data_IF_470634490247
#
_entry.id   IF_470634490247
#
_cell.length_a   1.000
_cell.length_b   1.000
_cell.length_c   1.000
_cell.angle_alpha   90.00
_cell.angle_beta   90.00
_cell.angle_gamma   90.00
#
_symmetry.space_group_name_H-M   'P 1'
#
loop_
_entity.id
_entity.type
_entity.pdbx_description
1 polymer ?
#
# COMPACT_ATOMS: atom_id res chain seq x y z
N UNK A 1 -25.13 3.50 -12.73
CA UNK A 1 -24.11 2.70 -11.42
C UNK A 1 -24.45 1.08 -12.81
N UNK A 2 -23.66 0.41 -12.06
CA UNK A 2 -23.88 -1.24 -12.52
C UNK A 2 -25.21 -1.59 -11.94
N UNK A 3 -25.83 -2.48 -12.83
CA UNK A 3 -27.32 -2.73 -12.56
C UNK A 3 -26.94 -4.25 -11.96
N UNK A 4 -26.18 -5.01 -12.16
CA UNK A 4 -25.93 -6.29 -12.10
C UNK A 4 -24.83 -7.00 -11.26
N UNK A 5 -24.84 -7.57 -9.91
CA UNK A 5 -23.67 -7.31 -9.31
C UNK A 5 -23.47 -9.46 -8.98
N UNK A 6 -24.30 -10.35 -9.66
CA UNK A 6 -24.12 -11.31 -9.52
C UNK A 6 -22.62 -12.13 -10.38
N UNK A 7 -22.32 -11.10 -11.50
CA UNK A 7 -20.88 -11.70 -11.99
C UNK A 7 -19.65 -10.73 -11.67
N UNK A 8 -19.88 -9.79 -10.44
CA UNK A 8 -19.07 -8.86 -9.53
C UNK A 8 -17.69 -9.63 -9.10
N UNK A 9 -16.56 -10.26 -9.75
CA UNK A 9 -15.51 -10.60 -8.56
C UNK A 9 -15.62 -9.67 -6.67
N UNK A 10 -16.55 -10.56 -6.13
CA UNK A 10 -16.53 -10.18 -4.43
C UNK A 10 -15.81 -11.08 -3.52
N UNK A 11 -15.18 -10.81 -2.90
CA UNK A 11 -14.39 -11.75 -1.34
C UNK A 11 -14.87 -10.79 -0.50
N UNK A 12 -14.78 -11.51 0.45
CA UNK A 12 -14.66 -10.57 1.87
C UNK A 12 -13.91 -12.20 2.42
N UNK A 13 -12.89 -10.73 3.50
CA UNK A 13 -12.23 -12.14 4.73
C UNK A 13 -12.20 -11.21 5.14
N UNK A 14 -11.88 -11.58 7.22
CA UNK A 14 -11.43 -10.89 8.07
C UNK A 14 -10.16 -10.72 8.57
N UNK A 15 -9.29 -10.20 8.68
CA UNK A 15 -7.98 -10.13 9.16
C UNK A 15 -8.28 -9.57 10.28
N UNK A 16 -7.86 -10.39 11.51
CA UNK A 16 -7.79 -10.16 12.92
C UNK A 16 -6.43 -9.94 13.32
N UNK A 17 -6.11 -8.40 13.57
CA UNK A 17 -5.20 -7.67 13.73
C UNK A 17 -4.57 -8.17 14.92
N UNK A 18 -3.89 -9.34 15.32
CA UNK A 18 -3.29 -9.99 16.45
C UNK A 18 -2.43 -9.19 17.33
N UNK A 19 -1.79 -8.29 16.89
CA UNK A 19 -1.47 -7.08 17.85
C UNK A 19 0.08 -6.03 17.27
N UNK A 20 -0.05 -5.57 15.96
CA UNK A 20 0.95 -5.07 15.30
C UNK A 20 0.54 -4.15 14.38
N UNK A 21 -0.70 -3.86 13.84
CA UNK A 21 -1.03 -2.78 13.00
C UNK A 21 -2.15 -2.07 13.48
N UNK A 22 -1.54 -0.67 13.28
CA UNK A 22 -2.90 0.54 13.76
C UNK A 22 -3.99 0.47 12.74
N UNK A 23 -4.22 2.03 12.76
CA UNK A 23 -5.52 2.23 12.17
C UNK A 23 -4.94 1.87 10.74
N UNK A 24 -6.36 1.37 9.65
CA UNK A 24 -6.18 1.62 8.45
C UNK A 24 -6.07 3.21 7.86
N UNK A 25 -5.32 3.69 6.92
CA UNK A 25 -4.90 4.56 6.82
C UNK A 25 -4.84 4.28 5.01
N UNK A 26 -5.31 5.67 4.37
CA UNK A 26 -5.24 5.74 2.75
C UNK A 26 -5.46 4.74 2.05
N UNK A 27 -5.73 4.88 1.13
CA UNK A 27 -6.11 4.02 -0.28
C UNK A 27 -5.56 2.54 -0.60
N UNK A 28 -6.02 1.47 -0.66
CA UNK A 28 -5.39 0.22 -0.70
C UNK A 28 -5.12 0.12 -2.08
N UNK A 29 -4.35 -0.42 -2.70
CA UNK A 29 -3.81 -0.64 -3.74
C UNK A 29 -4.30 -2.34 -4.25
N UNK A 30 -4.30 -2.57 -5.26
CA UNK A 30 -5.02 -3.71 -5.97
C UNK A 30 -3.99 -4.10 -7.40
N UNK A 31 -3.17 -5.41 -6.98
CA UNK A 31 -2.37 -5.75 -8.15
C UNK A 31 -3.14 -6.55 -9.16
N UNK A 32 -2.62 -6.58 -10.50
CA UNK A 32 -3.17 -7.56 -11.65
C UNK A 32 -3.68 -9.03 -11.07
N UNK A 33 -2.67 -9.49 -9.62
CA UNK A 33 -3.15 -11.13 -9.49
C UNK A 33 -4.21 -10.85 -8.24
N UNK A 34 -4.93 -9.43 -8.21
CA UNK A 34 -5.97 -9.40 -6.96
C UNK A 34 -5.09 -9.56 -5.68
N UNK A 35 -3.68 -8.89 -5.25
CA UNK A 35 -3.18 -8.92 -3.74
C UNK A 35 -3.46 -7.71 -3.39
N UNK A 36 -4.08 -7.42 -2.25
CA UNK A 36 -4.32 -6.23 -1.61
C UNK A 36 -2.93 -5.70 -0.86
N UNK A 37 -2.77 -4.14 -1.01
CA UNK A 37 -1.65 -3.60 -0.66
C UNK A 37 -2.26 -2.61 0.40
N UNK A 38 -1.56 -2.99 1.86
CA UNK A 38 -2.44 -2.02 2.81
C UNK A 38 -1.38 -1.41 3.69
N UNK A 39 -1.68 -0.28 4.28
CA UNK A 39 -1.20 0.27 5.05
C UNK A 39 -1.42 0.93 6.65
N UNK A 40 -1.21 1.12 7.49
CA UNK A 40 -1.59 1.87 8.65
C UNK A 40 -0.97 3.04 9.14
N UNK A 41 -1.41 3.91 10.16
CA UNK A 41 -1.35 4.61 11.09
C UNK A 41 0.57 4.40 11.73
N UNK A 42 0.64 3.26 12.01
CA UNK A 42 1.71 3.05 12.21
C UNK A 42 3.30 3.06 11.43
N UNK A 43 2.74 2.90 9.63
CA UNK A 43 4.15 3.05 9.17
C UNK A 43 3.82 1.59 8.58
N UNK A 44 3.40 0.90 8.67
CA UNK A 44 3.21 -0.61 8.11
C UNK A 44 2.76 -0.88 6.69
N UNK A 45 3.54 -1.57 5.80
CA UNK A 45 2.76 -2.09 4.85
C UNK A 45 2.10 -3.17 4.82
N UNK A 46 1.76 -3.43 3.74
CA UNK A 46 1.23 -5.09 4.11
C UNK A 46 0.70 -5.89 3.04
N UNK A 47 1.09 -6.65 2.26
CA UNK A 47 0.64 -7.17 1.00
C UNK A 47 -0.04 -8.27 1.44
N UNK A 48 -1.67 -8.62 1.15
CA UNK A 48 -2.21 -10.02 1.13
C UNK A 48 -2.74 -10.31 -0.52
N UNK A 49 -2.21 -11.71 -0.28
CA UNK A 49 -3.75 -12.69 -1.29
C UNK A 49 -5.13 -11.64 -1.19
N UNK A 50 -5.40 -12.11 -2.52
CA UNK A 50 -7.25 -11.69 -2.48
C UNK A 50 -8.05 -12.59 -1.21
N UNK A 51 -7.38 -13.73 -0.79
CA UNK A 51 -7.88 -14.81 0.48
C UNK A 51 -7.86 -14.10 1.87
N UNK A 52 -7.15 -13.27 1.96
CA UNK A 52 -6.46 -12.68 3.26
C UNK A 52 -4.89 -13.54 3.84
N UNK A 53 -4.16 -14.24 3.24
CA UNK A 53 -3.42 -14.49 3.59
C UNK A 53 -2.28 -13.17 3.50
N UNK A 54 -1.09 -13.05 4.47
CA UNK A 54 -0.52 -11.86 4.72
C UNK A 54 0.97 -12.56 3.64
N UNK A 55 1.53 -11.90 2.74
CA UNK A 55 2.51 -12.29 1.71
C UNK A 55 3.82 -11.54 1.87
N UNK A 56 3.72 -10.53 2.51
CA UNK A 56 5.28 -9.91 3.09
C UNK A 56 4.58 -8.53 3.65
N UNK A 57 5.42 -8.14 4.75
CA UNK A 57 5.21 -7.10 4.93
C UNK A 57 6.33 -5.90 5.33
N UNK A 58 6.44 -4.35 5.02
CA UNK A 58 7.42 -3.52 5.44
C UNK A 58 7.29 -2.39 5.97
N UNK A 59 7.92 -2.10 7.26
CA UNK A 59 8.12 -1.03 8.46
C UNK A 59 8.60 0.20 7.37
N UNK A 60 7.97 1.29 6.84
CA UNK A 60 8.24 2.13 6.90
C UNK A 60 9.00 3.09 7.58
N UNK A 61 8.95 3.30 8.75
CA UNK A 61 9.96 3.24 9.94
C UNK A 61 8.89 4.54 10.59
N UNK A 62 7.78 5.31 10.83
CA UNK A 62 6.69 5.35 11.15
C UNK A 62 5.73 6.55 9.84
N UNK A 63 5.04 7.10 10.55
CA UNK A 63 3.53 7.07 9.56
C UNK A 63 3.71 8.11 7.81
N UNK A 64 3.36 7.40 7.32
CA UNK A 64 3.21 7.84 6.09
C UNK A 64 2.16 7.94 5.53
N UNK A 65 1.36 9.30 5.03
CA UNK A 65 0.63 10.07 4.32
C UNK A 65 0.67 10.07 3.22
N UNK A 66 0.93 9.34 2.71
CA UNK A 66 1.13 9.13 1.35
C UNK A 66 0.34 7.79 0.75
N UNK A 67 -0.41 8.00 -0.63
CA UNK A 67 -1.05 6.79 -0.82
C UNK A 67 0.34 6.15 -1.76
N UNK A 68 0.23 4.45 -1.82
CA UNK A 68 1.38 3.76 -2.91
C UNK A 68 0.48 3.44 -4.39
N UNK A 69 1.30 3.45 -5.21
CA UNK A 69 1.75 3.20 -6.68
C UNK A 69 1.97 2.37 -6.72
N UNK A 70 1.65 1.28 -8.13
CA UNK A 70 2.20 0.51 -8.47
C UNK A 70 2.95 0.59 -10.05
N UNK A 71 4.37 0.80 -10.21
CA UNK A 71 4.75 1.00 -11.42
C UNK A 71 5.79 -0.35 -11.74
N UNK A 72 5.66 -0.74 -12.79
CA UNK A 72 6.61 -1.87 -13.07
C UNK A 72 7.37 -2.90 -12.59
N UNK A 73 6.37 -3.89 -11.54
CA UNK A 73 6.87 -4.62 -10.91
C UNK A 73 7.29 -4.16 -9.25
N UNK A 74 7.05 -2.88 -8.93
CA UNK A 74 7.56 -2.28 -7.81
C UNK A 74 6.42 -1.34 -7.40
N UNK A 75 6.40 -1.25 -5.98
CA UNK A 75 5.63 -0.51 -5.15
C UNK A 75 5.97 0.79 -4.63
N UNK A 76 5.76 2.06 -5.19
CA UNK A 76 6.11 3.54 -4.80
C UNK A 76 5.01 4.17 -3.89
N UNK A 77 5.74 4.53 -2.62
CA UNK A 77 5.54 5.25 -1.72
C UNK A 77 6.18 6.53 -0.79
N UNK A 78 5.75 6.75 -0.11
CA UNK A 78 6.57 8.10 0.77
C UNK A 78 6.49 7.73 1.96
N UNK A 79 7.42 7.94 2.82
CA UNK A 79 7.90 8.01 4.47
C UNK A 79 7.41 8.94 4.97
N UNK A 80 8.94 9.50 6.13
CA UNK A 80 9.09 10.57 6.37
C UNK A 80 9.09 11.77 5.88
N UNK A 81 9.24 12.77 6.14
CA UNK A 81 8.71 13.83 5.53
C UNK A 81 9.77 14.43 4.33
N UNK A 82 9.37 14.35 2.75
CA UNK A 82 9.91 14.40 2.13
C UNK A 82 10.71 12.86 1.24
N UNK A 83 10.88 12.17 2.43
CA UNK A 83 11.58 10.88 1.46
C UNK A 83 10.39 9.89 0.86
N UNK A 84 10.88 9.10 -0.21
CA UNK A 84 10.27 8.59 -1.15
C UNK A 84 10.90 7.06 -1.21
N UNK A 85 10.16 6.10 -1.46
CA UNK A 85 10.85 4.52 -1.57
C UNK A 85 10.41 3.68 -2.39
N UNK A 86 10.89 2.92 -3.31
CA UNK A 86 9.53 1.67 -4.07
C UNK A 86 10.89 0.29 -3.13
N UNK A 87 9.92 -0.34 -3.09
CA UNK A 87 9.42 -1.94 -2.62
C UNK A 87 9.82 -2.91 -4.04
N UNK A 88 10.05 -3.85 -4.22
CA UNK A 88 9.68 -5.14 -4.88
C UNK A 88 8.64 -5.84 -4.80
N UNK A 89 7.50 -5.88 -5.44
CA UNK A 89 6.05 -6.13 -5.16
C UNK A 89 6.15 -7.48 -5.40
N UNK A 90 7.65 -8.64 -5.08
CA UNK A 90 7.17 -9.93 -5.11
C UNK A 90 7.59 -10.14 -3.54
N UNK A 91 8.86 -9.39 -3.02
CA UNK A 91 9.30 -10.01 -1.48
C UNK A 91 9.10 -8.64 -0.49
N UNK A 92 8.52 -7.22 -1.04
CA UNK A 92 8.44 -6.50 -0.09
C UNK A 92 9.92 -5.71 0.05
N UNK A 93 11.00 -6.07 -0.36
CA UNK A 93 12.01 -5.44 -0.21
C UNK A 93 12.41 -3.98 -0.76
N UNK A 94 13.18 -3.31 -0.44
CA UNK A 94 13.52 -2.07 -0.67
C UNK A 94 14.51 -1.89 -1.68
N UNK A 95 13.84 -1.33 -2.68
CA UNK A 95 14.52 -1.56 -3.93
C UNK A 95 15.60 -0.08 -3.84
N UNK A 96 14.68 0.70 -3.58
CA UNK A 96 15.58 2.00 -3.39
C UNK A 96 14.86 3.45 -2.47
N UNK A 97 15.62 4.17 -1.60
CA UNK A 97 14.52 5.25 -0.84
C UNK A 97 15.64 5.96 -1.03
N UNK A 98 15.13 7.51 -0.94
CA UNK A 98 15.53 8.69 -1.51
C UNK A 98 14.64 9.93 -0.80
N UNK A 99 15.40 11.24 0.01
CA UNK A 99 15.21 12.32 -0.06
C UNK A 99 15.00 13.47 -1.29
N UNK A 100 13.43 13.41 -1.89
CA UNK A 100 13.26 14.31 -2.77
C UNK A 100 12.61 15.34 -3.06
N UNK A 101 12.45 15.64 -1.48
CA UNK A 101 11.87 17.06 -1.12
C UNK A 101 12.26 17.39 0.82
N UNK A 102 11.70 18.61 0.95
CA UNK A 102 12.06 19.07 3.09
C UNK A 102 11.00 18.56 3.26
N UNK A 103 9.51 18.47 2.83
CA UNK A 103 8.62 17.87 3.34
C UNK A 103 7.58 17.49 2.56
N UNK A 104 6.43 17.17 2.58
CA UNK A 104 5.26 16.50 2.22
C UNK A 104 4.16 17.59 3.03
N UNK A 105 3.68 18.16 2.71
CA UNK A 105 2.32 19.12 3.05
C UNK A 105 1.23 18.16 2.53
N UNK A 106 0.97 17.36 4.10
CA UNK A 106 -0.35 15.94 4.33
C UNK A 106 -1.49 16.88 3.91
N UNK A 107 -1.81 16.55 2.88
CA UNK A 107 -3.68 15.52 2.57
C UNK A 107 -3.52 15.17 1.85
N UNK A 108 -3.89 14.34 1.27
CA UNK A 108 -3.45 12.60 1.12
C UNK A 108 -4.31 13.19 -0.93
N UNK A 109 -3.38 12.86 -1.42
CA UNK A 109 -3.05 13.26 -3.08
C UNK A 109 -2.41 11.37 -3.75
N UNK A 110 -3.11 10.62 -4.33
CA UNK A 110 -3.11 9.40 -5.19
C UNK A 110 -2.04 10.02 -6.29
N UNK A 111 -0.32 9.61 -5.90
CA UNK A 111 0.36 9.32 -6.74
C UNK A 111 -0.14 7.86 -7.68
N UNK A 112 -0.53 8.81 -9.32
CA UNK A 112 -0.55 8.42 -10.17
C UNK A 112 0.34 8.29 -10.87
N UNK A 113 1.31 7.43 -11.32
CA UNK A 113 2.28 7.07 -12.51
C UNK A 113 1.71 6.71 -13.55
N UNK A 114 1.77 7.31 -14.67
CA UNK A 114 1.55 6.47 -16.03
C UNK A 114 2.54 6.25 -16.48
N UNK A 115 2.72 5.31 -17.90
CA UNK A 115 3.68 5.04 -18.16
C UNK A 115 4.55 5.76 -18.83
#
# INVERSE_FOLDING_TARGET
GPQNLSYTRSWSWRHIFHKHLGMPVGTPVIDDKMNLYFHDSDGWIVKFTHSGEELWKYDVGGASPCQHAIWNGTLVGCGSPGMMFALDMGTGEEVWKRQVADGFAGDGQSITIFE
#
